data_IF_907857404321
#
_entry.id   IF_907857404321
#
_cell.length_a   1.000
_cell.length_b   1.000
_cell.length_c   1.000
_cell.angle_alpha   90.00
_cell.angle_beta   90.00
_cell.angle_gamma   90.00
#
_symmetry.space_group_name_H-M   'P 1'
#
loop_
_entity.id
_entity.type
_entity.pdbx_description
1 polymer ?
#
# COMPACT_ATOMS: atom_id res chain seq x y z
N UNK A 1 -20.11 -9.74 -9.06
CA UNK A 1 -19.34 -8.39 -9.44
C UNK A 1 -18.72 -7.71 -8.38
N UNK A 2 -19.54 -7.59 -7.03
CA UNK A 2 -18.86 -7.08 -5.95
C UNK A 2 -17.54 -7.27 -5.61
N UNK A 3 -17.46 -8.79 -6.06
CA UNK A 3 -16.03 -9.47 -5.52
C UNK A 3 -14.85 -9.30 -6.68
N UNK A 4 -15.19 -8.75 -7.76
CA UNK A 4 -14.20 -8.72 -8.67
C UNK A 4 -13.80 -6.96 -8.58
N UNK A 5 -14.82 -5.83 -8.53
CA UNK A 5 -14.31 -5.04 -8.21
C UNK A 5 -13.13 -4.34 -7.23
N UNK A 6 -13.69 -5.33 -5.89
CA UNK A 6 -12.92 -5.66 -4.85
C UNK A 6 -11.28 -5.95 -5.31
N UNK A 7 -11.56 -7.22 -5.96
CA UNK A 7 -10.00 -7.60 -6.14
C UNK A 7 -9.34 -7.14 -7.08
N UNK A 8 -9.58 -5.69 -7.88
CA UNK A 8 -9.29 -4.85 -8.89
C UNK A 8 -8.71 -4.08 -8.24
N UNK A 9 -9.48 -3.40 -7.37
CA UNK A 9 -9.07 -2.36 -6.25
C UNK A 9 -8.18 -2.64 -5.44
N UNK A 10 -8.05 -3.99 -4.62
CA UNK A 10 -7.11 -4.62 -4.11
C UNK A 10 -5.58 -4.49 -4.69
N UNK A 11 -5.96 -5.01 -5.89
CA UNK A 11 -4.61 -5.14 -6.61
C UNK A 11 -3.73 -3.92 -7.07
N UNK A 12 -4.50 -2.83 -7.40
CA UNK A 12 -3.98 -1.98 -7.96
C UNK A 12 -3.54 -0.97 -6.60
N UNK A 13 -3.97 -1.12 -5.43
CA UNK A 13 -3.40 -0.33 -4.79
C UNK A 13 -2.26 -1.09 -3.79
N UNK A 14 -2.62 -2.43 -3.58
CA UNK A 14 -1.71 -3.23 -2.91
C UNK A 14 -0.39 -3.49 -3.93
N UNK A 15 -0.27 -3.25 -5.45
CA UNK A 15 0.68 -3.14 -6.37
C UNK A 15 1.44 -2.16 -5.99
N UNK A 16 0.89 -1.18 -5.39
CA UNK A 16 1.49 0.37 -5.43
C UNK A 16 2.17 0.06 -4.18
N UNK A 17 1.81 0.06 -3.19
CA UNK A 17 1.90 0.02 -1.86
C UNK A 17 3.26 -1.16 -1.50
N UNK A 18 4.28 -1.10 -0.67
CA UNK A 18 5.26 -2.07 0.07
C UNK A 18 4.21 -3.02 0.08
N UNK A 19 4.40 -4.46 0.20
CA UNK A 19 3.56 -5.64 0.40
C UNK A 19 4.45 -5.79 2.39
N UNK A 20 5.29 -6.08 1.90
CA UNK A 20 5.89 -5.81 3.56
C UNK A 20 7.55 -5.13 3.38
N UNK A 21 8.33 -4.61 4.22
CA UNK A 21 9.40 -3.93 4.08
C UNK A 21 10.20 -4.67 6.00
N UNK A 22 11.12 -4.26 5.67
CA UNK A 22 12.42 -4.75 6.92
C UNK A 22 13.18 -3.29 7.04
N UNK A 23 12.85 -2.55 8.30
CA UNK A 23 13.29 -1.50 8.64
C UNK A 23 14.16 -2.11 9.49
N UNK A 24 15.19 -0.99 9.46
CA UNK A 24 16.69 -1.07 10.26
C UNK A 24 16.08 0.46 11.44
N UNK A 25 16.62 -0.12 12.75
CA UNK A 25 16.49 0.97 13.57
C UNK A 25 17.15 2.01 13.64
N UNK A 26 18.33 2.13 12.38
CA UNK A 26 18.85 3.14 11.81
C UNK A 26 19.23 2.75 10.69
N UNK A 27 19.86 4.02 10.03
CA UNK A 27 19.36 3.45 8.66
C UNK A 27 20.60 2.21 8.34
N UNK A 28 20.35 1.38 7.16
CA UNK A 28 21.41 0.07 6.67
C UNK A 28 22.06 0.82 5.88
N UNK A 29 23.46 0.28 6.27
CA UNK A 29 24.72 1.11 5.63
C UNK A 29 24.64 -0.10 4.59
N UNK A 30 24.38 -1.19 4.31
CA UNK A 30 24.69 -2.37 3.07
C UNK A 30 23.20 -3.10 3.33
N UNK A 31 22.05 -2.53 2.41
CA UNK A 31 21.00 -3.51 2.46
C UNK A 31 20.83 -4.97 1.90
N UNK A 32 21.91 -4.65 0.37
CA UNK A 32 22.51 -6.21 -0.38
C UNK A 32 22.82 -7.64 0.96
N UNK A 33 23.24 -7.64 1.86
CA UNK A 33 23.01 -8.77 2.81
C UNK A 33 21.40 -8.96 3.36
N UNK A 34 20.76 -8.19 3.75
CA UNK A 34 19.40 -8.16 4.27
C UNK A 34 18.40 -8.62 3.01
N UNK A 35 18.35 -8.45 1.96
CA UNK A 35 18.11 -8.50 0.67
C UNK A 35 18.33 -9.94 0.20
N UNK A 36 19.11 -10.75 0.34
CA UNK A 36 19.98 -11.87 0.27
C UNK A 36 19.50 -12.69 1.24
N UNK A 37 19.64 -12.30 2.29
CA UNK A 37 18.51 -12.86 3.40
C UNK A 37 17.41 -12.96 3.56
N UNK A 38 16.90 -12.00 2.55
CA UNK A 38 14.78 -12.20 2.55
C UNK A 38 14.43 -12.87 1.15
N UNK A 39 15.82 -13.01 0.40
CA UNK A 39 14.89 -13.92 -0.92
C UNK A 39 15.29 -15.66 -0.43
N UNK A 40 16.39 -15.69 0.28
CA UNK A 40 15.76 -17.50 1.11
C UNK A 40 14.72 -17.69 1.26
N UNK A 41 13.97 -17.16 1.86
CA UNK A 41 12.44 -17.08 2.16
C UNK A 41 11.97 -17.29 0.40
N UNK A 42 11.31 -18.57 0.56
CA UNK A 42 10.33 -19.42 -1.11
C UNK A 42 9.33 -18.37 -1.29
N UNK A 43 8.71 -17.71 -0.42
CA UNK A 43 7.83 -16.34 -0.57
C UNK A 43 8.14 -15.36 -1.11
N UNK A 44 9.24 -14.86 -0.76
CA UNK A 44 10.05 -13.66 -0.94
C UNK A 44 10.44 -13.79 -2.72
N UNK A 45 9.55 -12.58 -3.39
CA UNK A 45 9.91 -12.83 -4.83
C UNK A 45 11.09 -11.83 -5.53
N UNK A 46 11.06 -10.45 -4.71
CA UNK A 46 12.22 -9.59 -4.76
C UNK A 46 12.37 -9.27 -3.25
N UNK A 47 13.62 -8.19 -3.38
CA UNK A 47 13.82 -7.32 -2.30
C UNK A 47 14.41 -6.12 -2.68
N UNK A 48 14.49 -5.19 -3.04
CA UNK A 48 14.76 -4.29 -3.13
C UNK A 48 15.01 -3.04 -2.04
N UNK A 49 16.29 -1.68 -2.06
CA UNK A 49 16.27 -0.87 -1.18
C UNK A 49 14.46 0.13 -0.97
N UNK A 50 14.92 0.74 -0.43
CA UNK A 50 13.76 1.38 -0.08
C UNK A 50 13.50 2.65 1.05
N UNK A 51 13.45 3.85 1.27
CA UNK A 51 13.22 4.98 1.39
C UNK A 51 12.34 5.49 1.24
N UNK A 52 11.02 6.06 2.18
CA UNK A 52 9.92 6.67 2.33
C UNK A 52 10.32 8.03 3.51
N UNK A 53 9.70 8.87 2.82
CA UNK A 53 9.52 10.14 3.71
C UNK A 53 8.26 11.08 3.43
N UNK A 54 7.60 11.75 4.66
CA UNK A 54 6.76 12.38 3.95
C UNK A 54 7.22 14.08 4.05
N UNK A 55 6.11 14.74 2.90
CA UNK A 55 6.83 16.13 2.99
C UNK A 55 5.39 17.02 2.61
N UNK A 56 5.65 18.13 2.08
CA UNK A 56 4.73 19.15 0.89
C UNK A 56 5.46 19.52 0.04
N UNK A 57 4.74 19.11 -1.40
CA UNK A 57 5.01 20.12 -2.58
C UNK A 57 4.70 21.36 -2.63
N UNK A 58 5.66 22.35 -2.93
CA UNK A 58 5.20 23.60 -3.02
C UNK A 58 5.43 23.94 -4.37
N UNK A 59 4.67 24.60 -5.34
CA UNK A 59 4.96 25.44 -6.36
C UNK A 59 3.66 26.52 -6.71
N UNK A 60 4.08 27.77 -7.19
CA UNK A 60 3.49 29.14 -7.07
C UNK A 60 2.89 29.61 -6.28
N UNK A 61 2.78 28.98 -4.87
CA UNK A 61 2.13 29.64 -3.43
C UNK A 61 1.15 28.17 -3.25
N UNK A 62 0.34 27.21 -4.15
CA UNK A 62 0.00 26.49 -4.25
C UNK A 62 1.09 25.40 -3.35
N UNK A 63 0.19 24.42 -2.31
CA UNK A 63 0.74 23.81 -1.31
C UNK A 63 0.14 22.54 -1.41
N UNK A 64 0.96 20.91 -1.08
CA UNK A 64 -0.25 19.35 -0.93
C UNK A 64 0.89 18.86 -0.34
N UNK A 65 0.49 18.12 0.58
CA UNK A 65 1.04 16.95 1.07
C UNK A 65 1.48 15.62 0.30
N UNK A 66 2.56 14.79 0.64
CA UNK A 66 3.12 14.08 -0.53
C UNK A 66 3.99 13.03 0.34
N UNK A 67 3.57 12.12 0.25
CA UNK A 67 4.17 10.75 0.15
C UNK A 67 5.49 10.59 -0.71
N UNK A 68 7.00 10.89 -0.28
CA UNK A 68 8.09 10.60 -1.20
C UNK A 68 8.71 9.23 -0.97
N UNK A 69 8.76 8.41 -1.79
CA UNK A 69 9.78 7.17 -1.95
C UNK A 69 10.70 7.34 -2.65
N UNK A 70 11.90 7.04 -2.09
CA UNK A 70 13.12 6.30 -2.50
C UNK A 70 12.95 5.24 -3.17
N UNK A 71 13.55 4.69 -4.72
CA UNK A 71 13.41 3.51 -5.49
C UNK A 71 14.87 3.64 -6.01
N UNK A 72 15.19 2.68 -6.38
CA UNK A 72 16.27 2.11 -7.48
C UNK A 72 15.34 1.99 -8.90
N UNK A 73 15.71 3.03 -9.83
CA UNK A 73 14.70 2.95 -10.62
C UNK A 73 14.75 1.16 -11.44
N UNK A 74 16.23 0.82 -11.54
CA UNK A 74 16.46 -0.75 -11.99
C UNK A 74 15.58 -1.72 -11.48
N UNK A 75 15.30 -1.72 -10.58
CA UNK A 75 14.80 -2.44 -9.52
C UNK A 75 13.18 -2.10 -9.29
N UNK A 76 12.93 -1.00 -9.07
CA UNK A 76 11.31 -0.97 -9.09
C UNK A 76 10.55 -1.34 -9.77
N UNK A 77 10.50 -1.57 -10.88
CA UNK A 77 9.60 -3.21 -12.07
C UNK A 77 9.19 -4.30 -11.49
N UNK A 78 9.81 -4.91 -10.18
CA UNK A 78 9.43 -5.96 -9.77
C UNK A 78 9.25 -5.94 -8.22
N UNK A 79 8.86 -4.86 -7.75
CA UNK A 79 8.56 -4.67 -6.72
C UNK A 79 6.90 -3.45 -7.09
N UNK A 80 6.86 -2.98 -7.80
CA UNK A 80 5.63 -1.93 -7.93
C UNK A 80 5.17 -1.88 -9.12
N UNK A 81 4.13 -1.95 -9.76
CA UNK A 81 3.45 -1.40 -10.91
C UNK A 81 3.38 -0.33 -11.38
N UNK A 82 3.83 0.91 -11.03
CA UNK A 82 4.61 2.34 -11.20
C UNK A 82 5.50 2.66 -12.66
N UNK A 83 6.27 1.51 -12.54
CA UNK A 83 7.15 1.48 -13.63
C UNK A 83 6.41 0.97 -14.61
N UNK A 84 5.41 0.38 -15.16
CA UNK A 84 4.63 0.15 -15.92
C UNK A 84 3.47 1.20 -16.56
N UNK A 85 2.91 2.00 -15.63
CA UNK A 85 2.40 3.24 -16.10
C UNK A 85 2.77 4.10 -15.95
N UNK A 86 3.87 4.36 -16.34
CA UNK A 86 4.78 5.82 -16.53
C UNK A 86 3.85 6.41 -17.73
N UNK A 87 3.02 8.10 -17.95
CA UNK A 87 2.76 7.94 -19.06
C UNK A 87 3.53 9.45 -19.56
N UNK A 88 4.18 9.90 -18.89
CA UNK A 88 5.00 10.87 -19.31
C UNK A 88 6.41 11.04 -19.20
N UNK A 89 7.48 11.49 -19.81
CA UNK A 89 8.87 11.22 -19.11
C UNK A 89 9.34 9.70 -18.92
N UNK A 90 9.88 9.31 -18.03
CA UNK A 90 10.65 7.83 -18.16
C UNK A 90 11.40 7.67 -16.15
N UNK A 91 10.75 6.17 -15.84
CA UNK A 91 11.68 6.41 -14.62
C UNK A 91 13.11 6.00 -14.54
N UNK A 92 13.86 5.35 -15.22
CA UNK A 92 15.47 5.85 -15.54
C UNK A 92 15.63 7.24 -15.49
N UNK A 93 15.39 7.97 -15.62
CA UNK A 93 15.16 9.51 -15.67
C UNK A 93 15.57 9.99 -14.27
N UNK A 94 15.48 9.05 -13.30
CA UNK A 94 15.57 9.34 -11.85
C UNK A 94 17.37 8.95 -11.51
N UNK A 95 18.14 9.72 -11.62
CA UNK A 95 19.55 9.55 -11.48
C UNK A 95 19.73 10.17 -9.97
N UNK A 96 20.69 9.39 -9.57
CA UNK A 96 21.52 10.04 -8.54
C UNK A 96 22.15 11.24 -8.56
N UNK A 97 21.98 12.28 -7.16
CA UNK A 97 22.44 13.76 -7.51
C UNK A 97 21.60 14.37 -8.42
N UNK A 98 21.14 14.30 -9.28
CA UNK A 98 20.17 14.77 -9.98
C UNK A 98 18.53 15.40 -9.67
N UNK A 99 18.52 15.36 -8.32
CA UNK A 99 16.88 15.29 -7.47
C UNK A 99 15.75 15.09 -8.28
N UNK A 100 15.79 14.30 -9.65
CA UNK A 100 14.47 13.68 -10.26
C UNK A 100 13.45 13.60 -9.21
N UNK A 101 12.35 14.03 -10.01
CA UNK A 101 10.91 13.30 -9.00
C UNK A 101 10.16 12.76 -10.14
N UNK A 102 9.30 11.68 -10.14
CA UNK A 102 8.18 11.07 -10.94
C UNK A 102 7.09 11.76 -9.81
N UNK A 103 5.66 12.13 -10.40
CA UNK A 103 5.01 12.39 -9.56
C UNK A 103 3.43 11.44 -10.19
N UNK A 104 2.57 11.59 -9.86
CA UNK A 104 1.52 11.19 -9.82
C UNK A 104 0.44 11.99 -10.72
N UNK A 105 -0.34 11.72 -11.79
CA UNK A 105 -1.05 12.33 -12.59
C UNK A 105 -2.27 13.21 -12.08
N UNK A 106 -2.91 13.14 -11.16
CA UNK A 106 -3.64 14.19 -10.30
C UNK A 106 -2.47 15.01 -9.89
N UNK A 107 -1.62 14.77 -9.32
CA UNK A 107 -0.64 16.02 -8.80
C UNK A 107 -0.09 16.85 -10.05
N UNK A 108 0.41 16.13 -10.58
CA UNK A 108 0.70 17.06 -12.04
C UNK A 108 0.03 17.96 -12.40
N UNK A 109 -1.67 17.73 -12.94
CA UNK A 109 -2.62 18.29 -13.29
C UNK A 109 -2.91 19.35 -11.98
N UNK A 110 -3.15 19.38 -10.70
CA UNK A 110 -3.21 19.94 -9.34
C UNK A 110 -2.09 20.99 -9.73
N UNK A 111 -0.76 20.97 -9.92
CA UNK A 111 0.21 22.29 -10.24
C UNK A 111 0.77 22.45 -11.59
N UNK A 112 -0.41 21.88 -12.69
CA UNK A 112 -0.13 22.24 -14.16
C UNK A 112 1.85 21.65 -14.61
N UNK A 113 1.73 20.80 -13.70
CA UNK A 113 3.44 20.76 -13.97
C UNK A 113 3.33 19.21 -15.62
N UNK A 114 5.03 20.05 -15.95
CA UNK A 114 5.36 19.30 -17.43
C UNK A 114 6.68 18.87 -17.13
N UNK A 115 6.62 17.76 -17.04
CA UNK A 115 8.29 16.98 -17.28
C UNK A 115 9.58 18.38 -18.01
N UNK A 116 10.34 17.76 -17.16
CA UNK A 116 11.14 19.48 -16.89
C UNK A 116 11.13 20.98 -16.24
N UNK A 117 9.71 20.99 -15.48
CA UNK A 117 9.14 21.62 -14.37
C UNK A 117 10.20 21.42 -13.24
N UNK A 118 10.28 22.61 -12.73
CA UNK A 118 10.59 21.78 -11.43
C UNK A 118 10.10 22.51 -10.04
N UNK A 119 9.90 21.62 -8.90
CA UNK A 119 9.27 22.13 -7.90
C UNK A 119 9.46 22.12 -6.50
N UNK A 120 9.51 22.50 -5.70
CA UNK A 120 9.83 22.44 -4.20
C UNK A 120 9.48 21.45 -3.40
N UNK A 121 10.22 20.33 -2.85
CA UNK A 121 9.80 19.52 -1.44
C UNK A 121 10.16 19.99 -0.33
N UNK A 122 9.22 20.14 0.41
CA UNK A 122 9.42 20.52 1.82
C UNK A 122 9.39 19.38 2.89
N UNK A 123 10.31 18.99 3.70
CA UNK A 123 10.06 17.83 4.67
C UNK A 123 10.71 18.55 5.87
N UNK A 124 9.53 17.92 6.88
CA UNK A 124 9.76 18.68 7.88
C UNK A 124 10.76 17.78 8.73
N UNK A 125 11.90 18.59 9.06
CA UNK A 125 12.93 18.13 10.20
C UNK A 125 13.13 18.26 11.71
N UNK A 126 12.78 16.97 12.16
CA UNK A 126 12.93 17.18 13.60
C UNK A 126 14.25 17.77 14.18
N UNK A 127 14.46 19.22 14.46
CA UNK A 127 15.57 19.56 15.23
C UNK A 127 15.74 19.13 16.79
N UNK A 128 16.73 18.77 16.95
CA UNK A 128 17.05 19.21 18.17
C UNK A 128 17.89 19.77 19.07
N UNK A 129 17.93 21.36 18.45
CA UNK A 129 17.92 22.46 18.95
C UNK A 129 16.74 22.97 19.36
N UNK A 130 16.90 23.68 20.68
CA UNK A 130 15.67 24.49 21.63
C UNK A 130 15.33 25.86 19.94
N UNK A 131 14.16 25.68 19.25
CA UNK A 131 14.11 26.08 18.14
C UNK A 131 12.98 25.70 17.50
N UNK A 132 12.44 24.79 17.26
CA UNK A 132 11.45 23.76 16.80
C UNK A 132 11.76 22.93 15.61
N UNK A 133 10.56 22.91 14.54
CA UNK A 133 10.69 22.09 13.31
C UNK A 133 11.66 23.44 12.45
N UNK A 134 12.39 22.84 11.51
CA UNK A 134 13.28 23.83 10.46
C UNK A 134 13.22 22.70 9.57
N UNK A 135 11.81 23.15 8.68
CA UNK A 135 11.72 22.48 7.56
C UNK A 135 12.73 22.81 6.16
N UNK A 136 12.96 21.60 5.52
CA UNK A 136 14.22 21.14 4.59
C UNK A 136 13.44 21.89 3.14
N UNK A 137 13.86 22.74 2.64
CA UNK A 137 13.87 22.89 1.07
C UNK A 137 14.58 22.20 0.29
N UNK A 138 14.18 20.97 -0.64
CA UNK A 138 14.91 21.07 -1.91
C UNK A 138 13.96 21.01 -2.90
N UNK A 139 14.85 21.14 -4.04
CA UNK A 139 14.53 21.96 -5.60
C UNK A 139 14.17 20.65 -6.40
N UNK A 140 13.14 19.75 -6.62
CA UNK A 140 12.89 18.35 -7.54
C UNK A 140 12.93 18.94 -9.03
N UNK A 141 13.57 18.34 -9.87
CA UNK A 141 13.02 18.55 -11.59
C UNK A 141 12.15 17.42 -11.54
N UNK A 142 11.25 17.40 -12.39
CA UNK A 142 9.89 16.42 -12.82
C UNK A 142 10.31 15.82 -14.27
N UNK A 143 10.65 14.66 -13.83
CA UNK A 143 11.19 13.80 -14.77
C UNK A 143 10.69 12.81 -15.49
N UNK A 144 9.16 12.85 -14.24
CA UNK A 144 8.17 11.61 -14.99
C UNK A 144 7.05 12.02 -14.29
N UNK A 145 6.03 11.25 -15.03
CA UNK A 145 4.56 11.64 -14.39
C UNK A 145 3.90 9.44 -14.77
N UNK A 146 3.61 9.08 -13.88
CA UNK A 146 2.76 8.27 -13.72
C UNK A 146 1.40 7.86 -13.34
N UNK A 147 0.41 7.48 -13.57
CA UNK A 147 -1.04 7.11 -13.49
C UNK A 147 -1.30 5.49 -13.48
N UNK A 148 -1.69 5.23 -12.38
CA UNK A 148 -2.43 4.07 -11.71
C UNK A 148 -3.64 3.90 -12.31
N UNK A 149 -4.60 5.56 -11.63
CA UNK A 149 -5.99 5.34 -11.53
C UNK A 149 -5.98 5.01 -10.30
N UNK A 150 -5.58 5.43 -8.91
CA UNK A 150 -5.58 5.37 -7.77
C UNK A 150 -5.36 6.85 -7.31
N UNK A 151 -5.97 6.72 -5.96
CA UNK A 151 -5.93 8.33 -5.16
C UNK A 151 -4.43 8.27 -4.79
N UNK A 152 -3.19 7.27 -4.75
CA UNK A 152 -2.01 7.57 -5.18
C UNK A 152 -1.28 8.15 -5.87
N UNK A 153 -2.28 8.35 -7.08
CA UNK A 153 -2.14 9.13 -7.96
C UNK A 153 -1.71 10.66 -7.41
N UNK A 154 -2.29 11.10 -6.80
CA UNK A 154 -2.43 12.44 -5.16
C UNK A 154 -1.63 12.65 -4.95
N UNK A 155 -1.28 11.29 -4.06
CA UNK A 155 -0.24 11.78 -2.95
C UNK A 155 1.00 11.05 -2.80
N UNK A 156 1.44 10.46 -4.10
CA UNK A 156 2.86 9.71 -3.94
C UNK A 156 4.04 10.67 -4.92
N UNK A 157 4.85 10.21 -4.84
CA UNK A 157 6.52 10.47 -5.59
C UNK A 157 7.15 9.76 -5.38
N UNK A 158 8.34 9.68 -6.38
CA UNK A 158 9.36 8.54 -6.87
C UNK A 158 10.47 9.47 -6.90
N UNK A 159 11.55 9.58 -6.18
CA UNK A 159 12.76 10.24 -6.36
C UNK A 159 13.89 8.68 -6.54
N UNK A 160 15.15 9.17 -6.68
CA UNK A 160 16.28 8.04 -6.58
C UNK A 160 16.32 7.96 -5.29
N UNK A 161 17.02 6.58 -4.78
CA UNK A 161 16.74 5.89 -3.49
C UNK A 161 18.52 6.90 -3.00
N UNK A 162 19.50 7.11 -3.36
CA UNK A 162 20.32 8.02 -3.31
C UNK A 162 19.86 9.38 -2.80
N UNK A 163 19.23 10.20 -3.46
CA UNK A 163 18.96 11.32 -3.28
C UNK A 163 17.87 11.24 -2.03
N UNK A 164 16.96 10.46 -1.79
CA UNK A 164 16.00 9.96 -0.84
C UNK A 164 17.51 10.01 0.60
N UNK A 165 18.02 9.29 0.81
CA UNK A 165 19.16 9.67 1.31
C UNK A 165 19.95 10.60 1.73
N UNK A 166 20.34 11.63 0.86
CA UNK A 166 21.21 12.82 0.99
C UNK A 166 20.15 13.67 1.70
N UNK A 167 18.55 13.85 1.37
CA UNK A 167 17.34 14.57 1.80
C UNK A 167 17.52 14.05 3.71
N UNK A 168 17.58 12.65 3.73
CA UNK A 168 17.91 12.36 5.15
C UNK A 168 18.98 12.97 5.70
N UNK A 169 20.00 13.33 5.23
CA UNK A 169 21.67 13.33 6.01
C UNK A 169 22.33 11.98 6.02
N UNK A 170 21.81 11.17 5.34
CA UNK A 170 22.53 9.61 5.02
C UNK A 170 23.68 9.54 3.85
N UNK A 171 24.49 8.74 4.01
CA UNK A 171 25.48 8.37 3.08
C UNK A 171 24.69 8.17 1.94
N UNK A 172 25.00 8.10 0.24
CA UNK A 172 23.89 8.10 -0.33
C UNK A 172 23.72 6.25 -0.87
N UNK A 173 24.29 5.32 -0.11
CA UNK A 173 23.99 3.80 0.00
C UNK A 173 23.65 3.70 0.88
N UNK A 174 23.11 4.21 2.13
CA UNK A 174 22.40 4.08 3.15
C UNK A 174 20.77 3.95 2.51
N UNK A 175 20.41 2.91 3.51
CA UNK A 175 18.57 3.23 3.32
C UNK A 175 17.66 3.17 4.39
N UNK A 176 16.58 3.54 4.27
CA UNK A 176 16.07 3.38 5.62
C UNK A 176 15.25 1.81 5.83
N UNK A 177 15.17 0.93 4.98
CA UNK A 177 14.77 -0.39 4.57
C UNK A 177 14.68 -0.93 3.50
N UNK A 178 14.62 -2.18 3.48
CA UNK A 178 14.31 -3.42 2.65
C UNK A 178 12.83 -3.42 2.20
N UNK A 179 12.30 -3.63 0.57
CA UNK A 179 10.94 -3.59 0.26
C UNK A 179 11.15 -5.06 0.06
N UNK A 180 10.21 -5.47 0.10
CA UNK A 180 9.73 -7.40 -0.29
C UNK A 180 8.40 -7.22 -1.24
N UNK A 181 8.95 -7.84 -1.96
CA UNK A 181 7.59 -8.70 -3.19
C UNK A 181 7.20 -10.11 -2.61
N UNK A 182 6.37 -9.94 -1.96
CA UNK A 182 6.02 -11.94 -1.79
C UNK A 182 4.88 -12.31 -2.49
N UNK A 183 4.44 -13.82 -2.76
CA UNK A 183 3.59 -14.18 -3.90
C UNK A 183 2.33 -14.29 -3.45
N UNK A 184 2.11 -14.37 -1.99
CA UNK A 184 1.11 -14.18 -1.35
C UNK A 184 0.94 -13.03 -0.37
N UNK A 185 0.19 -11.79 -0.60
CA UNK A 185 0.27 -10.77 -0.05
C UNK A 185 -0.60 -10.90 1.53
N UNK A 186 -1.22 -11.78 1.67
CA UNK A 186 -1.75 -12.43 3.02
C UNK A 186 -0.79 -12.71 3.65
N UNK A 187 0.10 -13.65 3.34
CA UNK A 187 1.44 -14.16 3.54
C UNK A 187 2.37 -12.90 4.24
N UNK A 188 2.17 -11.77 3.99
CA UNK A 188 3.33 -11.07 3.98
C UNK A 188 3.77 -10.33 5.81
N UNK A 189 3.02 -10.15 6.29
CA UNK A 189 3.22 -10.29 7.62
C UNK A 189 4.10 -11.30 8.76
N UNK A 190 3.43 -12.57 8.40
CA UNK A 190 4.20 -13.76 8.85
C UNK A 190 5.49 -13.91 8.48
N UNK A 191 5.80 -13.66 6.63
CA UNK A 191 6.61 -13.82 6.00
C UNK A 191 7.99 -12.42 6.42
N UNK A 192 7.45 -11.36 6.58
CA UNK A 192 8.21 -10.04 7.24
C UNK A 192 8.92 -10.46 8.58
N UNK A 193 8.17 -10.56 9.70
CA UNK A 193 8.47 -11.06 10.91
C UNK A 193 9.28 -12.09 10.84
N UNK A 194 9.35 -13.23 10.25
CA UNK A 194 9.86 -14.47 10.47
C UNK A 194 11.51 -13.66 9.86
N UNK A 195 11.59 -13.19 8.74
CA UNK A 195 12.61 -12.24 8.21
C UNK A 195 13.27 -11.35 9.31
N UNK A 196 12.77 -10.38 9.73
CA UNK A 196 13.30 -9.93 10.45
C UNK A 196 13.53 -9.81 12.29
N UNK A 197 12.81 -11.67 12.42
CA UNK A 197 13.82 -12.32 13.85
C UNK A 197 14.86 -13.21 13.57
N UNK A 198 14.76 -13.18 12.11
CA UNK A 198 16.09 -14.03 11.62
C UNK A 198 17.57 -13.04 11.36
N UNK A 199 17.13 -11.68 10.94
CA UNK A 199 18.00 -10.77 11.02
C UNK A 199 18.76 -9.98 12.14
N UNK A 200 17.66 -9.89 13.15
CA UNK A 200 17.88 -9.44 14.62
C UNK A 200 17.61 -8.67 15.66
N UNK A 201 17.68 -8.37 16.62
CA UNK A 201 16.87 -6.50 16.94
C UNK A 201 17.16 -5.59 16.53
N UNK A 202 17.97 -5.09 15.54
CA UNK A 202 18.60 -3.91 14.82
C UNK A 202 17.44 -3.62 13.29
N UNK A 203 16.76 -4.72 13.28
CA UNK A 203 15.72 -4.91 12.38
C UNK A 203 13.96 -4.76 12.82
N UNK A 204 12.95 -4.65 12.17
CA UNK A 204 11.57 -4.29 12.25
C UNK A 204 11.02 -5.05 10.92
N UNK A 205 9.96 -5.64 11.67
CA UNK A 205 9.06 -6.44 10.22
C UNK A 205 7.67 -4.91 10.25
N UNK A 206 7.80 -4.28 8.77
CA UNK A 206 6.57 -3.36 8.75
C UNK A 206 5.83 -4.28 7.74
N UNK A 207 4.42 -4.12 7.42
CA UNK A 207 4.00 -4.58 6.04
C UNK A 207 2.30 -3.70 6.15
N UNK A 208 1.69 -3.69 4.68
CA UNK A 208 0.45 -3.38 4.42
C UNK A 208 -0.46 -3.44 5.63
N UNK A 209 -0.27 -3.87 6.36
CA UNK A 209 -1.50 -4.23 7.79
C UNK A 209 -1.62 -3.05 8.55
N UNK A 210 0.15 -2.78 8.20
CA UNK A 210 -0.02 -1.49 9.06
C UNK A 210 -0.39 0.00 8.88
N UNK A 211 -0.42 -0.15 7.39
CA UNK A 211 -0.69 1.26 6.58
C UNK A 211 -1.85 1.27 6.26
N UNK A 212 -2.60 0.17 5.84
CA UNK A 212 -3.89 0.20 5.21
C UNK A 212 -4.70 -1.11 5.71
N UNK A 213 -4.58 -1.57 7.23
CA UNK A 213 -5.34 -2.51 7.99
C UNK A 213 -6.55 -1.82 8.10
N UNK A 214 -6.51 -0.54 8.71
CA UNK A 214 -8.08 0.13 8.70
C UNK A 214 -8.87 -0.14 7.51
N UNK A 215 -8.89 0.13 6.45
CA UNK A 215 -9.53 0.04 5.58
C UNK A 215 -9.52 -1.51 5.26
N UNK A 216 -9.04 -2.77 5.06
CA UNK A 216 -8.90 -4.01 5.47
C UNK A 216 -10.26 -4.91 6.81
N UNK A 217 -9.69 -3.91 7.63
CA UNK A 217 -10.74 -4.36 8.96
C UNK A 217 -12.07 -4.04 8.86
N UNK A 218 -12.30 -2.65 8.10
CA UNK A 218 -13.91 -2.00 7.20
C UNK A 218 -14.27 -3.30 6.83
N UNK A 219 -13.43 -3.38 5.45
CA UNK A 219 -13.91 -4.27 4.39
C UNK A 219 -13.98 -5.69 4.97
N UNK A 220 -13.46 -6.33 6.08
CA UNK A 220 -13.79 -7.68 6.70
C UNK A 220 -15.23 -7.24 7.83
N UNK A 221 -15.08 -6.39 8.33
CA UNK A 221 -16.30 -5.95 9.43
C UNK A 221 -17.66 -6.02 8.68
N UNK A 222 -17.52 -5.45 7.12
CA UNK A 222 -18.94 -5.03 5.97
C UNK A 222 -19.10 -6.88 5.64
N UNK A 223 -17.88 -7.26 5.80
CA UNK A 223 -18.57 -8.59 4.86
C UNK A 223 -19.32 -9.72 5.86
N UNK A 224 -19.06 -9.31 7.13
CA UNK A 224 -19.49 -9.84 8.13
C UNK A 224 -20.80 -9.58 8.62
N UNK A 225 -20.99 -8.44 8.55
CA UNK A 225 -22.32 -8.01 8.61
C UNK A 225 -23.76 -8.27 7.81
N UNK A 226 -22.74 -8.11 6.20
CA UNK A 226 -23.69 -8.95 5.41
C UNK A 226 -23.75 -10.17 5.40
N UNK A 227 -23.08 -10.91 5.53
CA UNK A 227 -23.05 -12.25 6.21
C UNK A 227 -24.29 -12.64 7.34
N UNK A 228 -24.04 -11.82 8.41
CA UNK A 228 -25.27 -11.83 9.49
C UNK A 228 -26.36 -11.80 8.84
N UNK A 229 -26.54 -10.71 8.10
CA UNK A 229 -28.16 -10.20 7.14
C UNK A 229 -28.43 -11.26 6.15
N UNK A 230 -27.67 -11.94 6.42
CA UNK A 230 -27.82 -12.94 4.45
C UNK A 230 -28.90 -13.81 5.57
N UNK A 231 -27.56 -14.71 6.65
CA UNK A 231 -28.42 -15.45 7.64
C UNK A 231 -29.47 -15.62 8.29
N UNK A 232 -29.72 -14.01 8.70
CA UNK A 232 -30.93 -13.85 9.49
C UNK A 232 -31.93 -13.73 7.83
N UNK A 233 -31.86 -13.46 6.93
CA UNK A 233 -32.98 -13.37 6.06
C UNK A 233 -32.90 -14.92 5.74
N UNK A 234 -32.53 -15.70 5.24
CA UNK A 234 -32.42 -17.27 5.43
C UNK A 234 -33.47 -17.50 6.60
N UNK A 235 -32.95 -17.32 7.86
CA UNK A 235 -33.97 -18.00 8.70
C UNK A 235 -35.24 -17.50 9.12
N UNK A 236 -35.50 -16.21 8.80
CA UNK A 236 -36.70 -15.76 8.53
C UNK A 236 -37.60 -16.95 7.41
N UNK A 237 -36.88 -16.77 5.96
CA UNK A 237 -37.37 -17.51 5.37
C UNK A 237 -37.82 -19.40 5.63
N UNK A 238 -36.73 -19.69 6.51
CA UNK A 238 -37.02 -21.05 6.93
C UNK A 238 -38.30 -20.85 8.05
N UNK A 239 -38.30 -20.20 8.76
CA UNK A 239 -39.38 -20.28 9.71
C UNK A 239 -40.79 -20.04 9.34
N UNK A 240 -40.93 -18.65 8.01
CA UNK A 240 -42.21 -18.86 7.18
C UNK A 240 -42.15 -20.23 6.57
N UNK A 241 -41.54 -21.06 5.67
CA UNK A 241 -41.79 -22.01 5.48
C UNK A 241 -42.34 -23.39 6.51
N UNK A 242 -41.47 -23.43 7.59
CA UNK A 242 -41.97 -23.91 8.35
C UNK A 242 -43.48 -23.67 9.33
N UNK A 243 -44.02 -22.67 9.20
CA UNK A 243 -45.03 -21.72 9.48
C UNK A 243 -45.65 -22.75 8.62
N UNK A 244 -46.27 -22.39 7.97
CA UNK A 244 -46.71 -22.74 6.62
C UNK A 244 -47.15 -23.91 6.56
N UNK A 245 -45.97 -25.03 6.71
CA UNK A 245 -46.19 -26.47 6.79
C UNK A 245 -47.07 -26.84 7.45
N UNK A 246 -47.03 -26.36 9.07
CA UNK A 246 -47.43 -26.46 10.33
C UNK A 246 -48.71 -26.02 9.87
N UNK A 247 -49.49 -25.09 9.31
CA UNK A 247 -50.45 -24.41 8.74
C UNK A 247 -51.41 -25.89 8.03
N UNK A 248 -50.65 -25.94 6.59
CA UNK A 248 -51.26 -26.97 6.09
C UNK A 248 -51.60 -28.58 6.56
N UNK A 249 -50.46 -28.61 7.57
CA UNK A 249 -50.18 -30.14 8.04
C UNK A 249 -51.51 -30.14 9.08
N UNK A 250 -51.65 -29.02 9.85
CA UNK A 250 -53.19 -28.73 10.68
C UNK A 250 -54.70 -28.76 10.12
N UNK A 251 -54.49 -28.21 9.06
CA UNK A 251 -55.83 -28.04 8.05
C UNK A 251 -56.10 -29.49 7.28
N UNK A 252 -55.10 -30.48 7.09
CA UNK A 252 -55.25 -31.48 6.47
C UNK A 252 -55.42 -32.50 7.77
N UNK A 253 -55.37 -32.02 9.11
CA UNK A 253 -54.86 -33.12 9.80
C UNK A 253 -56.70 -33.83 10.16
N UNK A 254 -57.76 -32.96 10.22
CA UNK A 254 -58.81 -33.23 9.98
C UNK A 254 -59.57 -34.96 8.55
N UNK A 255 -58.94 -34.01 7.78
CA UNK A 255 -59.04 -35.18 6.20
C UNK A 255 -58.50 -36.44 6.82
N UNK A 256 -57.06 -36.72 7.15
CA UNK A 256 -56.17 -37.58 7.72
C UNK A 256 -57.01 -38.21 8.59
N UNK A 257 -57.93 -37.55 9.93
CA UNK A 257 -58.28 -38.35 10.40
C UNK A 257 -59.58 -39.10 10.12
N UNK A 258 -60.70 -38.71 9.68
CA UNK A 258 -61.41 -39.18 8.56
C UNK A 258 -61.04 -40.48 7.42
N UNK A 259 -60.05 -40.53 7.36
CA UNK A 259 -59.88 -41.72 6.70
C UNK A 259 -59.01 -42.83 7.55
N UNK A 260 -58.72 -42.60 8.39
CA UNK A 260 -58.17 -43.64 9.84
C UNK A 260 -59.56 -44.18 10.55
N UNK A 261 -60.36 -43.89 9.68
CA UNK A 261 -62.06 -44.58 10.83
C UNK A 261 -62.84 -45.57 9.37
N UNK A 262 -62.40 -45.31 8.30
CA UNK A 262 -62.92 -46.01 7.09
C UNK A 262 -61.99 -47.25 7.06
#
# INVERSE_FOLDING_TARGET
VMNGFQREMSSRILGMVPHATIVGVKPIDDWQPVAAAAMKNPEVTAAVPFTEMEGMLSYKGLMQPIQISGVDPAQEGKVSIVAQHIVQGRLDALKPGEFGVVIGEITARRFRLNVGDKITLIVPEVSTAPGGITPRMQRLNVVGVFKVGAELDGSMGLIHVADAATMQHWEPNQVQSVRLAVKDLYAAPKVSADIAAGLGAEFKADDWTHTQGSLFSAMKMEKTMIGLLLLMIVAVAAFNIIATLIMVVNDKGADIAILRTI
#
